data_IF_876405166727
#
_entry.id   IF_876405166727
#
_cell.length_a   1.000
_cell.length_b   1.000
_cell.length_c   1.000
_cell.angle_alpha   90.00
_cell.angle_beta   90.00
_cell.angle_gamma   90.00
#
_symmetry.space_group_name_H-M   'P 1'
#
loop_
_entity.id
_entity.type
_entity.pdbx_description
1 polymer ?
#
# COMPACT_ATOMS: atom_id res chain seq x y z
N UNK A 1 65.54 41.12 -27.31
CA UNK A 1 64.98 40.44 -26.36
C UNK A 1 63.82 40.63 -26.13
N UNK A 2 62.17 40.32 -26.33
CA UNK A 2 60.90 39.86 -26.04
C UNK A 2 60.56 39.11 -26.29
N UNK A 3 60.07 38.03 -26.06
CA UNK A 3 58.77 37.02 -26.80
C UNK A 3 57.48 37.65 -26.34
N UNK A 4 56.62 37.67 -27.17
CA UNK A 4 55.41 38.01 -26.55
C UNK A 4 54.39 36.25 -27.15
N UNK A 5 54.11 35.76 -25.97
CA UNK A 5 53.15 34.95 -26.10
C UNK A 5 51.80 35.03 -25.76
N UNK A 6 50.77 34.74 -27.08
CA UNK A 6 49.60 35.01 -27.44
C UNK A 6 48.96 34.33 -26.67
N UNK A 7 48.04 33.91 -25.47
CA UNK A 7 47.23 33.15 -24.51
C UNK A 7 46.00 33.00 -25.24
N UNK A 8 45.86 31.99 -26.09
CA UNK A 8 44.10 31.83 -26.10
C UNK A 8 43.61 30.91 -25.21
N UNK A 9 42.75 31.72 -24.44
CA UNK A 9 42.02 30.83 -23.32
C UNK A 9 40.83 30.06 -23.87
N UNK A 10 40.80 28.94 -23.92
CA UNK A 10 39.36 28.22 -24.91
C UNK A 10 38.51 27.80 -23.22
N UNK A 11 37.27 28.23 -23.70
CA UNK A 11 36.41 28.07 -22.66
C UNK A 11 35.60 27.12 -23.49
N UNK A 12 36.05 25.62 -22.56
CA UNK A 12 35.21 24.65 -23.09
C UNK A 12 34.26 24.41 -22.02
N UNK A 13 32.81 25.00 -22.47
CA UNK A 13 31.74 24.20 -22.06
C UNK A 13 31.10 22.73 -22.39
N UNK A 14 31.79 22.49 -20.67
CA UNK A 14 31.34 21.17 -20.64
C UNK A 14 29.55 21.31 -20.11
N UNK A 15 29.01 21.21 -21.09
CA UNK A 15 27.40 20.60 -21.07
C UNK A 15 27.30 18.80 -20.90
N UNK A 16 27.39 19.24 -19.15
CA UNK A 16 26.60 17.47 -18.74
C UNK A 16 25.49 17.54 -18.65
N UNK A 17 25.15 16.82 -19.63
CA UNK A 17 23.39 15.95 -20.15
C UNK A 17 23.95 15.02 -18.81
N UNK A 18 23.11 15.37 -17.35
CA UNK A 18 22.78 14.64 -16.12
C UNK A 18 21.47 13.78 -17.24
N UNK A 19 21.72 12.71 -17.31
CA UNK A 19 20.87 11.89 -17.54
C UNK A 19 20.13 11.60 -16.64
N UNK A 20 19.68 12.04 -15.86
CA UNK A 20 18.83 11.73 -14.68
C UNK A 20 17.59 10.75 -14.62
N UNK A 21 18.33 9.34 -14.95
CA UNK A 21 17.33 7.80 -15.00
C UNK A 21 16.79 8.67 -14.17
N UNK A 22 15.94 8.51 -14.38
CA UNK A 22 14.02 8.52 -13.83
C UNK A 22 14.17 6.93 -13.28
N UNK A 23 14.06 6.62 -12.33
CA UNK A 23 13.91 5.27 -11.96
C UNK A 23 12.80 4.95 -11.77
N UNK A 24 12.38 3.22 -12.92
CA UNK A 24 11.32 2.95 -12.94
C UNK A 24 10.74 2.37 -11.61
N UNK A 25 9.57 1.77 -11.41
CA UNK A 25 8.76 1.59 -10.08
C UNK A 25 8.90 0.18 -10.61
N UNK A 26 8.51 -0.28 -11.69
CA UNK A 26 8.00 -1.41 -12.40
C UNK A 26 9.81 -1.75 -12.93
N UNK A 27 10.33 -2.54 -12.19
CA UNK A 27 11.95 -3.12 -13.26
C UNK A 27 11.60 -3.50 -14.14
N UNK A 28 11.05 -4.66 -14.41
CA UNK A 28 10.86 -5.35 -15.62
C UNK A 28 9.94 -4.68 -16.88
N UNK A 29 10.54 -4.40 -17.60
CA UNK A 29 9.56 -3.95 -18.79
C UNK A 29 9.09 -4.11 -20.02
N UNK A 30 8.60 -6.07 -19.72
CA UNK A 30 7.08 -6.26 -20.19
C UNK A 30 6.29 -6.28 -18.81
N UNK A 31 6.51 -6.26 -17.94
CA UNK A 31 5.05 -6.09 -17.01
C UNK A 31 4.82 -4.50 -17.03
N UNK A 32 5.88 -3.98 -17.26
CA UNK A 32 5.63 -2.31 -17.89
C UNK A 32 4.81 -2.34 -18.54
N UNK A 33 5.15 -3.02 -19.98
CA UNK A 33 4.33 -2.51 -21.09
C UNK A 33 2.99 -3.26 -21.08
N UNK A 34 2.72 -4.39 -20.44
CA UNK A 34 1.63 -5.45 -20.12
C UNK A 34 0.50 -4.03 -19.31
N UNK A 35 0.82 -3.61 -17.75
CA UNK A 35 0.00 -2.86 -17.17
C UNK A 35 -0.41 -1.36 -17.96
N UNK A 36 0.51 -0.65 -18.81
CA UNK A 36 0.35 0.20 -19.50
C UNK A 36 -0.85 0.08 -20.99
N UNK A 37 -0.80 -1.63 -20.98
CA UNK A 37 -1.71 -1.68 -22.41
C UNK A 37 -2.88 -1.54 -21.57
N UNK A 38 -3.12 -2.34 -20.73
CA UNK A 38 -4.18 -2.69 -19.91
C UNK A 38 -4.93 -1.51 -19.40
N UNK A 39 -4.13 -0.77 -18.65
CA UNK A 39 -4.42 0.95 -18.43
C UNK A 39 -5.32 1.60 -19.33
N UNK A 40 -4.47 1.90 -20.80
CA UNK A 40 -5.02 2.44 -21.84
C UNK A 40 -6.22 1.82 -22.59
N UNK A 41 -6.57 0.37 -22.50
CA UNK A 41 -7.35 -0.38 -22.95
C UNK A 41 -8.71 -0.21 -21.80
N UNK A 42 -8.48 0.11 -20.43
CA UNK A 42 -9.59 0.61 -19.96
C UNK A 42 -9.89 2.07 -19.88
N UNK A 43 -9.04 3.03 -19.96
CA UNK A 43 -9.71 4.31 -20.25
C UNK A 43 -10.07 3.91 -22.17
N UNK A 44 -9.95 3.76 -22.53
CA UNK A 44 -10.47 3.99 -24.36
C UNK A 44 -12.25 2.87 -23.77
N UNK A 45 -12.16 2.15 -23.01
CA UNK A 45 -13.31 1.67 -22.72
C UNK A 45 -14.62 2.52 -21.80
N UNK A 46 -14.09 3.23 -20.72
CA UNK A 46 -14.79 4.61 -20.28
C UNK A 46 -15.23 5.44 -20.54
N UNK A 47 -14.07 5.98 -21.45
CA UNK A 47 -14.62 7.36 -22.53
C UNK A 47 -15.62 8.69 -21.79
N UNK A 48 -14.57 8.55 -20.47
CA UNK A 48 -15.53 10.09 -19.68
C UNK A 48 -13.97 10.46 -19.44
N UNK A 49 -13.69 11.85 -19.78
CA UNK A 49 -12.56 12.43 -19.83
C UNK A 49 -11.92 12.82 -18.20
N UNK A 50 -12.93 13.01 -17.27
CA UNK A 50 -12.59 13.30 -16.13
C UNK A 50 -12.26 11.83 -15.36
N UNK A 51 -12.33 11.59 -15.23
CA UNK A 51 -12.11 10.18 -14.59
C UNK A 51 -10.30 10.06 -14.50
N UNK A 52 -9.78 9.84 -15.43
CA UNK A 52 -8.47 9.74 -15.61
C UNK A 52 -7.75 11.30 -15.65
N UNK A 53 -8.49 12.40 -15.72
CA UNK A 53 -7.73 13.70 -15.05
C UNK A 53 -6.86 13.99 -14.42
N UNK A 54 -6.32 13.06 -13.55
CA UNK A 54 -5.27 12.89 -12.56
C UNK A 54 -4.04 12.70 -12.86
N UNK A 55 -4.20 12.12 -14.23
CA UNK A 55 -2.84 12.02 -15.17
C UNK A 55 -2.21 12.79 -15.73
N UNK A 56 -2.47 14.57 -15.64
CA UNK A 56 -2.12 15.52 -16.13
C UNK A 56 -1.43 16.42 -14.74
N UNK A 57 -1.84 15.91 -13.73
CA UNK A 57 -1.20 16.41 -12.77
C UNK A 57 0.40 16.28 -12.89
N UNK A 58 0.94 17.20 -11.70
CA UNK A 58 2.52 17.68 -12.18
C UNK A 58 3.05 15.63 -11.09
N UNK A 59 3.23 14.85 -11.07
CA UNK A 59 4.03 13.54 -10.82
C UNK A 59 5.31 12.88 -11.24
N UNK A 60 6.09 11.83 -10.61
CA UNK A 60 7.42 11.51 -10.81
C UNK A 60 6.89 10.50 -11.59
N UNK A 61 8.11 9.71 -12.21
CA UNK A 61 8.11 8.24 -13.17
C UNK A 61 7.00 6.82 -12.49
N UNK A 62 7.81 7.14 -11.07
CA UNK A 62 7.49 6.21 -10.27
C UNK A 62 5.62 6.30 -9.75
N UNK A 63 5.22 7.50 -9.24
CA UNK A 63 3.94 7.77 -9.29
C UNK A 63 3.43 7.63 -10.11
N UNK A 64 3.53 7.82 -11.26
CA UNK A 64 3.01 7.28 -12.57
C UNK A 64 2.96 6.22 -12.71
N UNK A 65 3.70 5.40 -12.55
CA UNK A 65 3.95 4.00 -12.88
C UNK A 65 2.62 2.90 -11.64
N UNK A 66 2.96 3.82 -10.42
CA UNK A 66 1.64 3.06 -9.77
C UNK A 66 0.81 3.32 -10.13
N UNK A 67 0.53 4.48 -10.24
CA UNK A 67 -1.07 5.05 -10.89
C UNK A 67 -1.97 4.40 -11.67
N UNK A 68 -0.42 4.11 -12.76
CA UNK A 68 -1.05 3.16 -14.16
C UNK A 68 -1.88 2.15 -13.40
N UNK A 69 -0.62 1.32 -12.14
CA UNK A 69 -0.90 0.22 -12.12
C UNK A 69 -2.27 -0.04 -11.37
N UNK A 70 -2.91 0.92 -10.52
CA UNK A 70 -3.98 1.59 -9.97
C UNK A 70 -5.05 1.37 -10.76
N UNK A 71 -4.57 2.10 -11.86
CA UNK A 71 -5.91 2.37 -12.51
C UNK A 71 -6.62 0.97 -13.81
N UNK A 72 -5.14 0.14 -14.06
CA UNK A 72 -5.13 -0.75 -14.57
C UNK A 72 -6.06 -2.03 -14.10
N UNK A 73 -6.16 -1.95 -12.92
CA UNK A 73 -6.33 -3.32 -11.91
C UNK A 73 -7.79 -2.99 -10.58
N UNK A 74 -8.17 -1.74 -10.50
CA UNK A 74 -9.39 -1.01 -9.73
C UNK A 74 -10.00 -1.65 -10.29
N UNK A 75 -11.38 -2.29 -9.49
CA UNK A 75 -12.63 -1.83 -10.41
C UNK A 75 -13.37 -0.62 -10.89
N UNK A 76 -13.97 -0.42 -11.81
CA UNK A 76 -14.57 0.72 -12.57
C UNK A 76 -15.11 1.50 -11.47
N UNK A 77 -16.59 0.84 -10.22
CA UNK A 77 -16.46 1.54 -9.61
C UNK A 77 -15.84 2.10 -8.21
N UNK A 78 -14.67 1.97 -7.79
CA UNK A 78 -13.62 2.63 -7.27
C UNK A 78 -13.42 4.19 -8.27
N UNK A 79 -12.69 4.04 -9.46
CA UNK A 79 -12.59 4.77 -10.46
C UNK A 79 -13.85 5.41 -10.44
N UNK A 80 -14.61 5.27 -10.46
CA UNK A 80 -15.91 6.78 -10.64
C UNK A 80 -16.15 7.01 -9.50
N UNK A 81 -16.26 6.31 -8.02
CA UNK A 81 -17.06 6.90 -6.93
C UNK A 81 -15.90 7.68 -5.90
N UNK A 82 -14.34 7.76 -6.44
CA UNK A 82 -13.41 8.92 -5.63
C UNK A 82 -12.22 9.57 -6.84
N UNK A 83 -12.38 10.51 -6.49
CA UNK A 83 -11.59 11.57 -6.88
C UNK A 83 -9.80 10.57 -7.49
N UNK A 84 -9.45 11.37 -8.48
CA UNK A 84 -7.76 10.89 -9.10
C UNK A 84 -6.66 11.47 -7.90
N UNK A 85 -6.95 12.81 -7.32
CA UNK A 85 -6.09 13.20 -6.23
C UNK A 85 -6.09 12.20 -5.07
N UNK A 86 -7.02 11.21 -4.65
CA UNK A 86 -7.32 10.35 -3.85
C UNK A 86 -6.04 9.56 -3.93
N UNK A 87 -6.57 8.92 -5.13
CA UNK A 87 -5.42 7.94 -5.56
C UNK A 87 -3.73 7.72 -5.65
N UNK A 88 -3.86 9.43 -5.74
CA UNK A 88 -2.44 10.31 -6.20
C UNK A 88 -1.72 10.29 -4.59
N UNK A 89 -2.72 11.04 -3.41
CA UNK A 89 -2.39 11.07 -2.50
C UNK A 89 -1.80 10.18 -1.62
N UNK A 90 -2.83 8.61 -1.68
CA UNK A 90 -2.55 7.16 -1.14
C UNK A 90 -1.30 6.85 -1.72
N UNK A 91 -0.88 7.16 -2.73
CA UNK A 91 0.19 6.67 -3.90
C UNK A 91 1.30 7.06 -3.07
N UNK A 92 1.59 8.86 -3.28
CA UNK A 92 2.61 9.31 -2.45
C UNK A 92 2.83 8.66 -0.51
N UNK A 93 1.67 8.40 -0.24
CA UNK A 93 1.76 8.37 0.94
C UNK A 93 2.48 7.19 1.34
N UNK A 94 1.97 5.57 0.50
CA UNK A 94 2.74 4.53 0.40
C UNK A 94 4.71 4.86 -0.20
N UNK A 95 4.40 5.76 -0.52
CA UNK A 95 6.36 5.75 -1.27
C UNK A 95 6.86 6.70 -0.06
N UNK A 96 6.60 7.40 0.75
CA UNK A 96 6.61 8.24 1.95
C UNK A 96 7.21 7.00 2.82
N UNK A 97 6.03 5.79 3.51
CA UNK A 97 6.03 5.05 4.03
C UNK A 97 7.14 4.25 3.27
N UNK A 98 7.30 3.98 2.54
CA UNK A 98 8.69 2.75 2.08
C UNK A 98 10.03 3.75 2.27
N UNK A 99 9.55 4.73 2.14
CA UNK A 99 11.16 5.43 2.32
C UNK A 99 11.80 5.68 3.63
N UNK A 100 10.80 6.03 4.54
CA UNK A 100 10.86 6.13 5.86
C UNK A 100 10.88 5.32 7.11
N UNK A 101 10.45 3.91 6.72
CA UNK A 101 10.33 2.64 7.77
C UNK A 101 11.23 1.46 7.22
N UNK A 102 12.12 1.39 8.22
CA UNK A 102 13.60 0.64 8.02
C UNK A 102 13.28 -0.53 6.88
N UNK A 103 12.43 -0.89 6.75
CA UNK A 103 12.24 -2.37 6.28
C UNK A 103 11.84 -2.06 4.45
N UNK A 104 11.52 -0.56 4.00
CA UNK A 104 11.13 -0.53 3.01
C UNK A 104 11.85 -0.39 1.79
N UNK A 105 12.95 -0.15 2.16
CA UNK A 105 14.21 -0.53 1.01
C UNK A 105 14.78 -2.54 0.73
N UNK A 106 13.84 -3.01 1.48
CA UNK A 106 13.78 -4.88 2.09
C UNK A 106 13.11 -5.54 1.38
N UNK A 107 12.38 -4.93 1.48
CA UNK A 107 10.33 -5.37 0.53
C UNK A 107 10.79 -5.45 -1.11
N UNK A 108 10.64 -6.43 -1.56
CA UNK A 108 10.78 -6.52 -2.89
C UNK A 108 9.34 -5.48 -3.61
N UNK A 109 9.74 -5.40 -4.83
CA UNK A 109 9.27 -4.23 -5.56
C UNK A 109 7.51 -4.90 -6.38
N UNK A 110 7.58 -6.03 -6.13
CA UNK A 110 6.58 -7.05 -6.48
C UNK A 110 5.47 -7.23 -5.36
N UNK A 111 6.26 -7.69 -4.20
CA UNK A 111 5.31 -7.20 -2.93
C UNK A 111 5.15 -6.12 -2.61
N UNK A 112 5.44 -5.44 -2.35
CA UNK A 112 5.16 -3.69 -2.40
C UNK A 112 3.83 -3.37 -3.25
N UNK A 113 4.02 -3.23 -4.73
CA UNK A 113 2.98 -3.32 -5.67
C UNK A 113 1.62 -4.03 -4.99
N UNK A 114 2.01 -5.30 -5.06
CA UNK A 114 0.45 -6.19 -4.49
C UNK A 114 0.11 -5.98 -3.10
N UNK A 115 0.48 -5.85 -2.50
CA UNK A 115 0.40 -5.71 -1.09
C UNK A 115 0.57 -4.74 -0.05
N UNK A 116 1.13 -3.78 -0.16
CA UNK A 116 0.76 -2.62 0.37
C UNK A 116 0.17 -1.42 -0.62
N UNK A 117 0.75 -1.07 -2.11
CA UNK A 117 0.09 -0.19 -2.88
C UNK A 117 -1.30 0.43 -2.96
N UNK A 118 -2.59 -1.31 -3.49
CA UNK A 118 -3.65 -1.35 -3.33
C UNK A 118 -4.16 -0.32 -1.96
N UNK A 119 -5.17 -0.17 -2.02
CA UNK A 119 -6.02 0.54 -0.80
C UNK A 119 -6.75 0.49 -0.16
N UNK A 120 -7.68 -0.70 -1.06
CA UNK A 120 -9.30 -0.72 -1.21
C UNK A 120 -8.65 -2.58 -0.44
N UNK A 121 -8.76 -3.06 0.68
CA UNK A 121 -8.77 -4.80 1.11
C UNK A 121 -9.93 -5.58 0.56
N UNK A 122 -11.01 -5.03 0.78
CA UNK A 122 -12.27 -5.92 0.37
C UNK A 122 -13.68 -5.06 -0.03
N UNK A 123 -14.35 -5.26 0.82
CA UNK A 123 -15.66 -4.58 0.02
C UNK A 123 -16.20 -3.17 0.37
N UNK A 124 -15.24 -2.58 1.46
CA UNK A 124 -15.67 -1.21 2.53
C UNK A 124 -15.49 -0.35 1.81
N UNK A 125 -16.03 1.00 2.13
CA UNK A 125 -15.71 2.24 1.33
C UNK A 125 -14.13 2.21 1.93
N UNK A 126 -13.58 3.22 0.41
CA UNK A 126 -12.12 3.41 0.79
C UNK A 126 -12.04 5.06 1.61
N UNK A 127 -11.12 5.43 2.85
CA UNK A 127 -11.24 6.39 3.05
C UNK A 127 -9.80 6.98 3.61
N UNK A 128 -9.32 7.72 4.17
CA UNK A 128 -7.97 8.51 4.38
C UNK A 128 -7.07 7.67 5.46
N UNK A 129 -8.02 6.65 5.69
CA UNK A 129 -6.87 5.92 6.95
C UNK A 129 -5.53 5.65 6.56
N UNK A 130 -5.05 5.24 5.54
CA UNK A 130 -3.54 5.34 5.47
C UNK A 130 -3.27 6.91 5.96
N UNK A 131 -3.12 7.67 5.89
CA UNK A 131 -2.45 8.95 6.08
C UNK A 131 -2.45 9.01 8.02
N UNK A 132 -3.78 8.77 8.33
CA UNK A 132 -4.23 9.09 9.69
C UNK A 132 -3.55 7.57 10.59
N UNK A 133 -3.25 6.38 10.16
CA UNK A 133 -2.47 4.90 10.64
C UNK A 133 -1.33 5.72 10.65
N UNK A 134 -0.73 6.23 9.29
CA UNK A 134 0.93 6.20 9.48
C UNK A 134 1.19 7.12 10.61
N UNK A 135 0.64 8.59 11.01
CA UNK A 135 1.03 9.06 12.04
C UNK A 135 0.61 8.31 13.15
N UNK A 136 -0.35 7.70 13.45
CA UNK A 136 -0.03 6.88 14.82
C UNK A 136 1.01 5.51 14.71
N UNK A 137 1.06 5.29 13.95
CA UNK A 137 1.85 4.37 14.03
C UNK A 137 3.32 4.62 13.68
N UNK A 138 3.82 5.71 13.13
CA UNK A 138 5.18 5.45 12.63
C UNK A 138 6.24 5.70 13.74
N UNK A 139 5.71 6.49 15.07
CA UNK A 139 6.60 6.31 16.06
C UNK A 139 6.38 5.28 17.27
N UNK A 140 5.35 4.37 16.85
CA UNK A 140 5.39 3.04 17.84
C UNK A 140 6.25 1.97 17.28
N UNK A 141 6.13 1.94 16.16
CA UNK A 141 7.33 0.56 15.54
C UNK A 141 8.06 1.36 14.60
N UNK A 142 9.08 2.32 15.34
CA UNK A 142 10.58 3.17 15.25
C UNK A 142 11.65 2.22 16.16
N UNK A 143 12.16 1.42 15.18
CA UNK A 143 13.07 0.80 16.17
C UNK A 143 13.15 -0.69 15.99
N UNK A 144 12.04 -0.93 16.03
CA UNK A 144 11.37 -2.68 15.52
C UNK A 144 12.11 -3.17 14.54
N UNK A 145 12.22 -4.42 14.70
CA UNK A 145 12.32 -5.43 13.04
C UNK A 145 11.22 -5.62 12.66
N UNK A 146 11.01 -6.24 11.55
CA UNK A 146 9.61 -5.81 10.49
C UNK A 146 8.58 -7.12 10.93
N UNK A 147 9.21 -8.01 11.68
CA UNK A 147 8.60 -9.21 12.79
C UNK A 147 7.60 -8.42 13.72
N UNK A 148 8.58 -7.57 14.81
CA UNK A 148 8.09 -6.82 15.71
C UNK A 148 6.84 -5.64 15.21
N UNK A 149 7.35 -5.29 14.36
CA UNK A 149 6.19 -4.05 13.56
C UNK A 149 5.05 -4.85 13.60
N UNK A 150 4.76 -5.76 12.96
CA UNK A 150 3.48 -6.97 12.54
C UNK A 150 2.83 -6.55 14.14
N UNK A 151 4.03 -7.11 14.89
CA UNK A 151 2.82 -7.41 16.03
C UNK A 151 2.40 -5.98 16.86
N UNK A 152 3.34 -5.11 17.19
CA UNK A 152 3.04 -3.81 17.40
C UNK A 152 1.57 -3.11 16.91
N UNK A 153 1.85 -3.14 15.70
CA UNK A 153 0.08 -2.66 14.80
C UNK A 153 -0.86 -3.33 15.08
N UNK A 154 -0.89 -4.60 15.85
CA UNK A 154 -1.71 -5.80 15.77
C UNK A 154 -1.88 -5.15 17.70
N UNK A 155 -1.48 -4.72 17.80
CA UNK A 155 -1.39 -4.57 19.62
C UNK A 155 -2.42 -3.35 19.53
N UNK A 156 -1.66 -2.22 18.43
CA UNK A 156 -2.64 -0.80 18.27
C UNK A 156 -3.93 -1.02 17.95
N UNK A 157 -4.32 -2.04 16.88
CA UNK A 157 -5.61 -2.47 16.37
C UNK A 157 -6.35 -3.05 17.34
N UNK A 158 -5.79 -3.55 18.26
CA UNK A 158 -6.81 -4.13 19.44
C UNK A 158 -6.93 -3.09 20.54
N UNK A 159 -6.32 -2.42 20.82
CA UNK A 159 -6.46 -0.73 21.72
C UNK A 159 -7.77 -0.11 21.07
N UNK A 160 -8.03 -0.31 19.70
CA UNK A 160 -9.17 0.15 19.17
C UNK A 160 -10.40 -0.31 18.54
N UNK A 161 -10.57 -1.21 18.09
CA UNK A 161 -11.80 -2.06 17.77
C UNK A 161 -11.53 -3.40 18.35
N UNK A 162 -13.20 -4.05 18.36
CA UNK A 162 -13.09 -5.17 19.14
C UNK A 162 -14.17 -6.11 18.64
N UNK A 163 -14.15 -6.95 18.62
CA UNK A 163 -15.22 -7.82 17.74
C UNK A 163 -16.42 -8.02 18.20
N UNK A 164 -17.54 -7.55 17.71
CA UNK A 164 -18.92 -7.35 17.65
C UNK A 164 -19.75 -7.85 16.47
N UNK A 165 -20.40 -8.97 16.56
CA UNK A 165 -21.14 -9.60 15.22
C UNK A 165 -21.75 -7.92 14.77
N UNK A 166 -21.45 -7.86 13.08
CA UNK A 166 -22.78 -7.11 12.18
C UNK A 166 -22.78 -7.50 11.17
N UNK A 167 -23.33 -6.86 9.85
CA UNK A 167 -24.25 -7.10 8.68
C UNK A 167 -22.80 -7.50 7.54
N UNK A 168 -23.41 -8.11 7.01
CA UNK A 168 -22.18 -8.14 5.58
C UNK A 168 -21.42 -7.34 5.28
N UNK A 169 -21.54 -5.93 4.77
CA UNK A 169 -21.05 -4.85 4.67
C UNK A 169 -19.68 -4.33 5.49
N UNK A 170 -18.39 -4.69 4.87
CA UNK A 170 -17.55 -3.98 5.87
C UNK A 170 -17.47 -2.97 5.86
N UNK A 171 -17.08 -2.42 7.08
CA UNK A 171 -17.09 -0.68 7.74
C UNK A 171 -15.67 -0.41 6.97
N UNK A 172 -15.36 0.83 6.79
CA UNK A 172 -13.99 1.09 6.41
C UNK A 172 -13.55 1.69 7.48
N UNK A 173 -11.96 1.29 7.66
CA UNK A 173 -10.93 1.43 8.82
C UNK A 173 -11.36 2.54 9.59
N UNK A 174 -11.50 3.88 9.29
CA UNK A 174 -11.81 5.50 10.12
C UNK A 174 -13.31 5.12 10.54
N UNK A 175 -13.99 4.16 10.07
CA UNK A 175 -15.36 4.18 10.77
C UNK A 175 -15.32 3.06 11.90
N UNK A 176 -14.45 2.20 11.60
CA UNK A 176 -14.18 1.39 12.38
C UNK A 176 -13.23 2.08 13.62
N UNK A 177 -12.51 3.06 13.50
CA UNK A 177 -12.08 3.59 15.03
C UNK A 177 -12.86 4.23 15.33
N UNK A 178 -14.17 5.43 15.03
CA UNK A 178 -15.42 6.01 15.19
C UNK A 178 -16.16 4.89 16.07
N UNK A 179 -16.56 3.91 15.76
CA UNK A 179 -17.37 2.86 16.10
C UNK A 179 -16.89 1.69 17.56
N UNK A 180 -15.63 1.51 17.56
CA UNK A 180 -14.94 1.03 18.44
C UNK A 180 -15.13 -0.51 18.09
N UNK A 181 -15.82 -1.59 17.22
CA UNK A 181 -15.90 -2.49 17.23
C UNK A 181 -16.67 -2.46 15.16
N UNK A 182 -16.29 -3.98 15.19
CA UNK A 182 -16.09 -4.84 13.76
C UNK A 182 -16.07 -6.68 14.23
N UNK A 183 -17.01 -6.98 13.60
CA UNK A 183 -16.51 -8.61 13.36
C UNK A 183 -15.37 -8.13 12.13
N UNK A 184 -15.37 -10.24 12.14
CA UNK A 184 -13.67 -10.73 11.42
C UNK A 184 -13.53 -9.64 10.41
N UNK A 185 -14.90 -9.46 9.42
CA UNK A 185 -14.30 -8.84 7.87
C UNK A 185 -14.00 -7.48 8.47
N UNK A 186 -14.47 -6.70 9.11
CA UNK A 186 -13.60 -5.06 9.98
C UNK A 186 -12.29 -5.38 10.18
N UNK A 187 -12.39 -6.11 11.21
CA UNK A 187 -10.94 -6.17 11.93
C UNK A 187 -9.72 -6.46 10.84
N UNK A 188 -10.16 -7.43 10.24
CA UNK A 188 -9.17 -7.74 9.29
C UNK A 188 -8.79 -6.80 8.07
N UNK A 189 -9.87 -6.21 7.75
CA UNK A 189 -9.50 -4.67 6.94
C UNK A 189 -9.14 -3.90 7.55
N UNK A 190 -9.07 -3.16 8.65
CA UNK A 190 -8.48 -2.65 9.53
C UNK A 190 -7.25 -2.54 9.94
N UNK A 191 -6.80 -3.78 10.29
CA UNK A 191 -5.61 -4.40 10.64
C UNK A 191 -4.74 -4.09 9.20
N UNK A 192 -5.08 -4.89 8.31
CA UNK A 192 -4.03 -4.63 7.08
C UNK A 192 -4.22 -3.69 6.63
N UNK A 193 -5.18 -2.18 6.95
CA UNK A 193 -5.05 -1.05 6.58
C UNK A 193 -3.96 -0.21 7.06
N UNK A 194 -3.77 -0.67 8.64
CA UNK A 194 -2.86 -0.31 9.60
C UNK A 194 -1.75 -0.60 9.04
N UNK A 195 -1.53 -1.69 9.01
CA UNK A 195 0.01 -2.43 8.43
C UNK A 195 0.78 -1.79 7.05
N UNK A 196 -0.64 -1.49 6.18
CA UNK A 196 0.06 -0.96 4.96
C UNK A 196 0.34 0.56 5.15
N UNK A 197 -0.32 0.67 5.81
CA UNK A 197 0.05 2.72 6.28
C UNK A 197 1.77 2.79 6.96
N UNK A 198 2.19 1.62 7.18
CA UNK A 198 3.63 1.55 7.28
C UNK A 198 4.07 1.06 7.03
N UNK A 199 3.68 0.51 5.56
CA UNK A 199 4.71 0.24 4.23
C UNK A 199 5.06 -1.78 4.52
N UNK A 200 4.05 -1.93 5.49
CA UNK A 200 4.00 -3.14 5.86
C UNK A 200 3.26 -4.32 4.61
N UNK A 201 3.97 -5.30 4.03
CA UNK A 201 2.71 -5.65 3.15
C UNK A 201 1.81 -6.81 3.68
N UNK A 202 0.68 -6.79 3.65
CA UNK A 202 -0.52 -7.53 3.90
C UNK A 202 -1.60 -8.01 3.21
N UNK A 203 -2.25 -8.91 3.23
CA UNK A 203 -3.29 -9.20 3.00
C UNK A 203 -4.56 -9.23 3.72
N UNK A 204 -5.94 -9.69 3.71
CA UNK A 204 -7.08 -10.47 4.16
C UNK A 204 -7.09 -12.08 3.60
N UNK A 205 -7.11 -12.78 4.22
CA UNK A 205 -7.77 -14.00 3.62
C UNK A 205 -8.88 -14.44 4.54
N UNK A 206 -9.73 -15.07 3.69
CA UNK A 206 -11.19 -15.16 4.07
C UNK A 206 -11.35 -16.85 3.83
N UNK A 207 -12.36 -17.42 3.88
CA UNK A 207 -13.18 -18.92 3.63
C UNK A 207 -14.68 -18.18 3.66
N UNK A 208 -15.61 -18.69 2.82
CA UNK A 208 -16.82 -18.26 2.97
C UNK A 208 -17.59 -19.51 4.03
N UNK A 209 -17.40 -20.53 4.35
CA UNK A 209 -17.22 -21.44 5.38
C UNK A 209 -16.16 -22.06 6.22
N UNK A 210 -16.41 -22.07 7.84
CA UNK A 210 -15.53 -22.74 9.10
C UNK A 210 -15.72 -24.28 8.97
N UNK A 211 -14.77 -25.15 9.15
CA UNK A 211 -14.90 -26.28 9.16
C UNK A 211 -16.06 -26.97 10.39
N UNK A 212 -15.64 -26.14 11.44
CA UNK A 212 -16.00 -26.28 12.64
C UNK A 212 -17.61 -24.73 12.89
N UNK A 213 -17.59 -23.69 12.42
CA UNK A 213 -18.93 -22.83 12.93
C UNK A 213 -19.60 -22.77 11.17
N UNK A 214 -20.83 -22.93 11.41
CA UNK A 214 -21.56 -22.06 9.95
C UNK A 214 -21.59 -20.89 9.59
N UNK A 215 -20.58 -20.16 9.42
CA UNK A 215 -19.93 -18.97 9.12
C UNK A 215 -18.95 -18.73 8.55
N UNK A 216 -18.82 -17.65 8.02
CA UNK A 216 -17.48 -17.26 7.33
C UNK A 216 -16.41 -17.01 8.30
N UNK A 217 -14.78 -16.73 8.13
CA UNK A 217 -13.67 -16.25 9.04
C UNK A 217 -12.95 -15.77 7.75
N UNK A 218 -12.64 -14.97 8.40
CA UNK A 218 -10.94 -13.78 8.14
C UNK A 218 -10.33 -13.74 8.87
N UNK A 219 -9.20 -13.37 8.18
CA UNK A 219 -7.94 -13.59 9.20
C UNK A 219 -6.46 -12.49 8.33
N UNK A 220 -5.64 -12.40 8.44
CA UNK A 220 -4.75 -11.58 8.34
C UNK A 220 -3.56 -12.38 7.90
N UNK A 221 -2.64 -12.13 6.84
CA UNK A 221 -1.40 -12.42 6.55
C UNK A 221 -0.55 -10.96 6.26
N UNK A 222 0.45 -11.10 7.12
CA UNK A 222 1.77 -10.32 6.81
C UNK A 222 3.26 -11.34 6.19
N UNK A 223 3.74 -10.38 4.79
CA UNK A 223 4.89 -10.76 5.14
C UNK A 223 5.90 -10.26 5.23
N UNK A 224 6.81 -10.92 5.79
CA UNK A 224 8.04 -10.77 6.92
C UNK A 224 9.63 -11.68 6.13
N UNK A 225 10.16 -10.91 5.74
CA UNK A 225 11.70 -11.48 5.59
C UNK A 225 11.29 -12.77 4.35
N UNK A 226 10.53 -12.50 3.40
CA UNK A 226 10.33 -13.84 2.10
C UNK A 226 9.91 -14.95 2.39
N UNK A 227 8.54 -14.75 3.19
CA UNK A 227 7.52 -15.82 3.92
C UNK A 227 6.41 -14.80 4.40
N UNK A 228 5.44 -15.37 4.25
CA UNK A 228 3.97 -14.63 4.90
C UNK A 228 3.72 -15.65 6.23
N UNK A 229 3.22 -14.66 7.27
CA UNK A 229 2.78 -15.22 7.96
C UNK A 229 1.33 -14.92 8.63
N UNK A 230 0.49 -16.04 9.23
CA UNK A 230 -0.98 -15.27 9.53
C UNK A 230 -1.12 -14.98 11.13
N UNK A 231 -2.47 -14.17 11.10
CA UNK A 231 -2.46 -13.89 12.50
C UNK A 231 -4.11 -13.70 12.57
N UNK A 232 -4.12 -13.63 13.28
CA UNK A 232 -5.74 -12.74 14.44
C UNK A 232 -5.89 -11.39 14.13
N UNK A 233 -6.59 -10.68 13.36
CA UNK A 233 -7.10 -9.69 13.19
C UNK A 233 -7.52 -8.41 14.68
N UNK A 234 -6.93 -7.68 14.82
CA UNK A 234 -6.97 -7.13 16.68
C UNK A 234 -7.01 -7.76 17.62
N UNK A 235 -6.35 -9.15 17.09
CA UNK A 235 -5.85 -10.17 17.71
C UNK A 235 -4.48 -10.37 18.51
N UNK A 236 -4.02 -9.42 19.63
CA UNK A 236 -2.83 -8.90 19.76
C UNK A 236 -1.96 -10.96 20.86
N UNK A 237 -1.69 -11.59 19.67
CA UNK A 237 -0.67 -12.90 20.14
C UNK A 237 0.39 -12.22 20.39
N UNK A 238 1.16 -12.98 21.29
CA UNK A 238 2.36 -12.84 21.32
C UNK A 238 3.69 -12.83 20.15
N UNK A 239 3.26 -13.69 19.39
CA UNK A 239 3.67 -14.49 18.02
C UNK A 239 2.66 -14.41 16.78
N UNK A 240 3.87 -14.49 15.84
CA UNK A 240 3.08 -14.44 14.22
C UNK A 240 2.63 -16.35 14.06
N UNK A 241 2.01 -16.66 13.32
CA UNK A 241 1.41 -17.89 13.07
C UNK A 241 0.92 -18.29 14.79
N UNK A 242 0.12 -17.65 14.78
CA UNK A 242 -0.55 -18.16 16.25
C UNK A 242 -2.20 -17.04 15.67
N UNK A 243 -3.29 -17.98 15.79
CA UNK A 243 -4.68 -17.13 15.46
C UNK A 243 -5.17 -18.30 16.33
N UNK A 244 -6.48 -17.71 16.61
CA UNK A 244 -7.55 -19.10 17.28
C UNK A 244 -8.24 -19.66 17.02
N UNK A 245 -7.21 -20.26 15.69
CA UNK A 245 -7.45 -21.56 14.99
C UNK A 245 -6.97 -22.47 15.25
N UNK A 246 -5.52 -22.01 15.74
CA UNK A 246 -4.40 -22.91 15.50
C UNK A 246 -4.58 -24.23 16.56
N UNK A 247 -5.12 -24.04 17.92
CA UNK A 247 -5.58 -25.57 18.33
C UNK A 247 -6.86 -25.26 18.40
N UNK A 248 -7.40 -26.77 18.88
CA UNK A 248 -9.34 -27.06 18.97
C UNK A 248 -9.49 -25.72 20.24
N UNK A 249 -10.87 -25.02 19.49
CA UNK A 249 -11.08 -24.19 20.90
C UNK A 249 -12.03 -25.35 21.60
#
# INVERSE_FOLDING_TARGET
MKKIFLLIVLLVSFFGTGCNEQTHFISDASERAEVEKDFQAKQAALSTDDLFAVFNEPMTLAEREALTFLYAYSPIGDIADYPGGFYLKNTRSSFEARKEMPWGKDIPENVFRHFVLPIRVNNENMDESRMVFYEELKDRVRGLSLYDAVLEVNHWCHEKVIYTPSDVRTSSPLASVKTAYGRCGEESVFTVAALRSVGIPARQVYTPRWAHTDDNHAWVEAWVDGKWYFMGACEPEPVLNLAWFNDPA
#
